data_IF_769179341671
#
_entry.id   IF_769179341671
#
_cell.length_a   1.000
_cell.length_b   1.000
_cell.length_c   1.000
_cell.angle_alpha   90.00
_cell.angle_beta   90.00
_cell.angle_gamma   90.00
#
_symmetry.space_group_name_H-M   'P 1'
#
loop_
_entity.id
_entity.type
_entity.pdbx_description
1 polymer ?
#
# COMPACT_ATOMS: atom_id res chain seq x y z
N UNK A 1 14.82 23.33 3.81
CA UNK A 1 12.99 22.70 4.26
C UNK A 1 12.79 21.76 4.77
N UNK A 2 12.03 21.98 6.15
CA UNK A 2 12.02 20.77 6.67
C UNK A 2 10.34 19.87 6.26
N UNK A 3 10.30 19.16 6.23
CA UNK A 3 9.22 17.88 5.79
C UNK A 3 8.31 17.70 7.02
N UNK A 4 7.54 17.30 6.32
CA UNK A 4 6.24 16.91 7.66
C UNK A 4 6.12 15.78 8.02
N UNK A 5 6.49 15.01 9.35
CA UNK A 5 6.20 13.75 9.69
C UNK A 5 6.09 12.98 8.65
N UNK A 6 6.18 11.99 8.74
CA UNK A 6 5.18 10.56 7.64
C UNK A 6 4.13 10.62 8.12
N UNK A 7 3.13 10.08 7.22
CA UNK A 7 1.78 9.52 7.11
C UNK A 7 1.95 8.29 7.44
N UNK A 8 1.69 7.22 7.98
CA UNK A 8 1.51 5.86 7.73
C UNK A 8 -0.10 5.46 7.70
N UNK A 9 0.44 5.12 6.08
CA UNK A 9 -0.54 4.14 5.17
C UNK A 9 -0.95 2.60 5.02
N UNK A 10 -1.99 2.14 5.72
CA UNK A 10 -1.98 0.88 5.53
C UNK A 10 -2.98 0.54 4.43
N UNK A 11 -2.52 -0.37 3.41
CA UNK A 11 -3.15 -0.67 1.92
C UNK A 11 -3.10 -2.18 2.38
N UNK A 12 -4.94 -2.73 2.13
CA UNK A 12 -5.10 -4.12 2.41
C UNK A 12 -5.21 -4.48 0.29
N UNK A 13 -4.67 -5.77 0.14
CA UNK A 13 -4.65 -5.87 -0.83
C UNK A 13 -3.96 -5.28 -1.88
N UNK A 14 -2.85 -5.40 -1.18
CA UNK A 14 -1.75 -4.24 -1.98
C UNK A 14 -1.02 -5.14 -3.24
N UNK A 15 -1.19 -6.21 -3.09
CA UNK A 15 -0.72 -6.98 -4.60
C UNK A 15 -1.87 -6.86 -5.61
N UNK A 16 -2.87 -6.34 -5.85
CA UNK A 16 -3.65 -6.12 -6.42
C UNK A 16 -3.67 -5.10 -7.70
N UNK A 17 -4.38 -4.44 -8.69
CA UNK A 17 -3.70 -4.04 -9.68
C UNK A 17 -4.35 -2.86 -9.25
N UNK A 18 -5.45 -2.95 -8.37
CA UNK A 18 -6.35 -1.50 -7.94
C UNK A 18 -5.11 -0.80 -7.23
N UNK A 19 -4.46 -1.63 -6.36
CA UNK A 19 -3.95 -1.15 -5.41
C UNK A 19 -2.40 -0.58 -6.23
N UNK A 20 -1.87 -1.22 -6.67
CA UNK A 20 -0.64 -1.14 -7.51
C UNK A 20 -0.55 0.58 -7.94
N UNK A 21 -2.01 0.79 -8.85
CA UNK A 21 -1.76 1.97 -9.19
C UNK A 21 -2.03 3.38 -8.53
N UNK A 22 -2.72 2.83 -6.96
CA UNK A 22 -2.93 3.60 -6.62
C UNK A 22 -1.82 3.76 -5.46
N UNK A 23 -1.15 3.21 -5.48
CA UNK A 23 0.32 2.95 -4.16
C UNK A 23 1.14 4.14 -5.03
N UNK A 24 0.97 4.22 -6.21
CA UNK A 24 2.25 5.13 -7.19
C UNK A 24 1.40 6.64 -7.03
N UNK A 25 0.20 6.54 -7.26
CA UNK A 25 -0.47 7.96 -6.95
C UNK A 25 -0.16 8.33 -5.57
N UNK A 26 -0.24 7.49 -4.23
CA UNK A 26 0.29 8.06 -3.25
C UNK A 26 1.64 8.43 -3.16
N UNK A 27 2.76 7.53 -3.24
CA UNK A 27 3.87 8.38 -3.45
C UNK A 27 4.54 8.88 -4.32
N UNK A 28 3.34 9.49 -5.23
CA UNK A 28 4.02 10.71 -6.33
C UNK A 28 2.96 12.24 -5.93
N UNK A 29 2.59 11.85 -4.54
CA UNK A 29 2.01 13.10 -4.06
C UNK A 29 0.81 13.42 -4.59
N UNK A 30 0.11 12.95 -5.04
CA UNK A 30 -1.58 13.41 -5.78
C UNK A 30 -2.53 13.25 -4.40
N UNK A 31 -2.29 12.15 -3.51
CA UNK A 31 -3.70 11.87 -2.12
C UNK A 31 -3.04 12.92 -1.56
N UNK A 32 -1.72 13.39 -1.03
CA UNK A 32 -2.01 13.55 0.11
C UNK A 32 -1.04 15.06 -0.11
N UNK A 33 -0.92 15.05 -0.85
CA UNK A 33 0.31 16.48 -1.18
C UNK A 33 1.65 16.08 -1.84
N UNK A 34 2.03 17.21 -2.23
CA UNK A 34 3.87 17.19 -2.42
C UNK A 34 4.78 17.34 -1.29
N UNK A 35 4.22 17.84 -0.51
CA UNK A 35 5.33 18.00 0.45
C UNK A 35 4.71 16.70 2.19
N UNK A 36 4.50 15.68 1.63
CA UNK A 36 3.69 15.03 2.82
C UNK A 36 4.03 13.60 2.61
N UNK A 37 5.26 13.56 2.76
CA UNK A 37 5.80 12.13 3.50
C UNK A 37 5.21 10.61 3.58
N UNK A 38 5.17 9.24 3.18
CA UNK A 38 4.25 8.56 3.25
C UNK A 38 4.98 7.41 3.81
N UNK A 39 4.77 6.09 4.70
CA UNK A 39 5.24 5.14 4.94
C UNK A 39 4.09 4.39 4.10
N UNK A 40 4.47 3.18 3.68
CA UNK A 40 3.48 2.46 3.24
C UNK A 40 3.06 1.07 3.74
N UNK A 41 2.44 0.37 4.11
CA UNK A 41 2.47 -0.22 4.93
C UNK A 41 1.18 -1.42 4.04
N UNK A 42 2.01 -2.14 3.66
CA UNK A 42 1.09 -3.16 2.66
C UNK A 42 0.51 -4.42 3.10
N UNK A 43 -0.51 -4.65 3.24
CA UNK A 43 -0.66 -6.24 3.35
C UNK A 43 -1.63 -7.23 2.72
N UNK A 44 -1.31 -7.86 2.66
CA UNK A 44 -1.92 -9.30 1.60
C UNK A 44 -1.54 -10.70 2.26
N UNK A 45 -2.36 -11.65 1.41
CA UNK A 45 -1.91 -12.78 1.81
C UNK A 45 -0.83 -13.56 1.66
N UNK A 46 -0.44 -14.55 2.73
CA UNK A 46 0.96 -15.16 2.33
C UNK A 46 1.62 -15.78 0.96
N UNK A 47 0.70 -15.63 0.30
CA UNK A 47 0.59 -16.42 -1.12
C UNK A 47 0.96 -15.30 -2.22
N UNK A 48 0.77 -13.83 -1.37
CA UNK A 48 0.62 -12.87 -2.44
C UNK A 48 2.36 -12.40 -1.94
N UNK A 49 3.02 -12.84 -1.30
CA UNK A 49 3.70 -11.54 -0.79
C UNK A 49 5.02 -11.60 -1.57
N UNK A 50 5.29 -12.60 -2.09
CA UNK A 50 6.35 -12.49 -3.50
C UNK A 50 5.89 -11.43 -4.70
N UNK A 51 4.18 -11.29 -4.94
CA UNK A 51 3.96 -10.38 -5.50
C UNK A 51 4.45 -8.76 -5.21
N UNK A 52 4.51 -9.10 -4.10
CA UNK A 52 4.27 -7.85 -3.57
C UNK A 52 5.58 -7.47 -3.58
N UNK A 53 6.77 -7.94 -2.71
CA UNK A 53 8.22 -7.65 -3.35
C UNK A 53 8.53 -7.16 -4.66
N UNK A 54 7.94 -7.45 -4.98
CA UNK A 54 7.81 -7.16 -6.73
C UNK A 54 7.77 -5.90 -6.66
N UNK A 55 6.65 -5.18 -6.37
CA UNK A 55 5.43 -4.00 -6.17
C UNK A 55 6.80 -3.23 -5.46
N UNK A 56 7.30 -3.51 -4.29
CA UNK A 56 8.45 -2.73 -3.70
C UNK A 56 9.46 -1.88 -4.34
N UNK A 57 10.22 -3.27 -4.72
CA UNK A 57 10.77 -3.01 -5.57
C UNK A 57 11.06 -2.06 -6.48
N UNK A 58 9.73 -2.10 -7.56
CA UNK A 58 9.51 -1.44 -8.68
C UNK A 58 9.38 0.15 -7.76
N UNK A 59 8.69 0.60 -6.71
CA UNK A 59 8.44 1.70 -6.24
C UNK A 59 9.74 2.24 -6.12
N UNK A 60 10.61 1.30 -5.03
CA UNK A 60 11.93 2.02 -4.54
C UNK A 60 13.05 2.29 -5.79
N UNK A 61 12.12 1.72 -6.92
CA UNK A 61 13.54 1.95 -8.23
C UNK A 61 12.84 3.24 -8.75
N UNK A 62 11.31 3.64 -8.64
CA UNK A 62 11.42 4.88 -9.02
C UNK A 62 11.80 6.24 -8.06
N UNK A 63 11.98 5.84 -6.85
CA UNK A 63 12.95 6.74 -6.35
C UNK A 63 12.25 7.98 -5.72
N UNK A 64 10.44 7.85 -5.51
CA UNK A 64 10.01 8.95 -5.00
C UNK A 64 10.53 9.54 -4.04
N UNK A 65 10.60 10.91 -3.79
CA UNK A 65 11.59 11.94 -2.68
C UNK A 65 9.96 11.51 -1.38
N UNK A 66 8.97 11.29 -1.67
CA UNK A 66 8.15 11.20 -0.59
C UNK A 66 7.84 9.91 -0.01
N UNK A 67 8.44 8.89 -0.69
CA UNK A 67 8.40 7.38 -0.22
C UNK A 67 9.44 7.28 1.12
N UNK A 68 8.95 7.60 2.28
CA UNK A 68 9.85 7.40 3.28
C UNK A 68 10.32 5.99 3.79
N UNK A 69 9.23 4.95 3.73
CA UNK A 69 9.25 3.41 3.96
C UNK A 69 8.40 2.68 3.12
N UNK A 70 8.48 1.65 3.19
CA UNK A 70 7.23 0.96 2.51
C UNK A 70 7.67 -0.60 2.61
N UNK A 71 7.26 -1.61 2.94
CA UNK A 71 6.97 -2.82 3.69
C UNK A 71 5.67 -3.86 3.28
N UNK A 72 5.66 -4.96 3.35
CA UNK A 72 4.80 -5.63 3.00
C UNK A 72 4.57 -7.29 4.11
N UNK A 73 3.13 -7.50 4.47
CA UNK A 73 3.28 -8.40 5.49
C UNK A 73 1.57 -9.06 5.34
N UNK A 74 1.87 -9.96 6.03
CA UNK A 74 0.69 -11.19 6.15
C UNK A 74 -0.05 -11.04 7.51
N UNK A 75 0.30 -10.22 8.11
CA UNK A 75 -0.20 -10.06 9.98
C UNK A 75 -1.13 -9.08 9.71
N UNK A 76 -1.89 -8.52 9.84
CA UNK A 76 -3.09 -7.01 9.97
C UNK A 76 -2.32 -6.61 11.04
N UNK A 77 -2.16 -7.44 12.45
CA UNK A 77 -1.59 -6.57 13.36
C UNK A 77 0.05 -5.29 12.72
N UNK A 78 0.92 -6.46 12.44
CA UNK A 78 1.99 -5.81 11.58
C UNK A 78 1.37 -4.26 10.76
N UNK A 79 0.54 -4.45 9.78
CA UNK A 79 0.33 -4.00 8.70
C UNK A 79 -0.80 -2.47 9.34
N UNK A 80 -1.42 -2.29 10.27
CA UNK A 80 -2.14 -1.68 10.82
C UNK A 80 -1.67 -0.62 12.23
N UNK A 81 -0.66 -1.34 12.17
CA UNK A 81 0.39 -0.73 13.62
C UNK A 81 0.86 0.78 13.26
N UNK A 82 0.06 1.33 14.17
CA UNK A 82 0.42 3.07 13.90
C UNK A 82 -0.23 3.78 12.80
N UNK A 83 -0.94 2.96 12.36
CA UNK A 83 -1.32 3.60 10.71
C UNK A 83 -2.73 4.50 10.63
N UNK A 84 -2.02 6.20 10.52
CA UNK A 84 -2.86 7.10 10.15
C UNK A 84 -3.97 7.25 9.34
N UNK A 85 -3.59 6.22 8.53
CA UNK A 85 -4.84 6.13 7.23
C UNK A 85 -4.97 4.47 6.89
N UNK A 86 -5.76 4.19 6.66
CA UNK A 86 -6.27 3.15 6.68
C UNK A 86 -7.17 2.33 4.79
N UNK A 87 -6.48 1.90 3.73
CA UNK A 87 -7.15 1.73 2.25
C UNK A 87 -7.45 0.49 2.27
N UNK A 88 -8.59 0.09 2.78
CA UNK A 88 -9.10 -1.05 2.17
C UNK A 88 -9.42 -1.65 1.11
N UNK A 89 -8.62 -1.74 0.30
CA UNK A 89 -8.73 -2.01 -0.97
C UNK A 89 -8.65 -3.59 -1.39
N UNK A 90 -9.12 -4.52 -2.69
CA UNK A 90 -9.12 -5.73 -3.04
C UNK A 90 -10.02 -6.37 -2.14
N UNK A 91 -10.28 -7.12 -3.09
CA UNK A 91 -10.95 -8.32 -2.03
C UNK A 91 -10.79 -9.65 -2.73
N UNK A 92 -10.77 -10.76 -2.39
CA UNK A 92 -10.66 -12.12 -2.92
C UNK A 92 -11.02 -11.98 -3.94
N UNK A 93 -10.59 -12.84 -5.23
CA UNK A 93 -10.89 -13.03 -6.36
C UNK A 93 -12.33 -13.57 -5.59
N UNK A 94 -13.28 -13.37 -7.15
CA UNK A 94 -14.57 -14.36 -6.59
C UNK A 94 -14.06 -15.79 -7.63
N UNK A 95 -15.07 -16.45 -6.77
CA UNK A 95 -15.21 -18.11 -7.57
C UNK A 95 -16.66 -18.45 -7.78
N UNK A 96 -16.34 -19.47 -8.62
CA UNK A 96 -17.50 -19.30 -8.98
C UNK A 96 -18.97 -19.89 -8.15
N UNK A 97 -19.87 -19.17 -8.21
CA UNK A 97 -21.22 -18.73 -7.15
C UNK A 97 -20.95 -18.15 -6.23
N UNK A 98 -19.61 -17.40 -6.17
CA UNK A 98 -19.22 -15.82 -5.01
C UNK A 98 -20.31 -14.68 -5.58
N UNK A 99 -21.25 -13.84 -4.91
CA UNK A 99 -21.95 -12.59 -5.44
C UNK A 99 -20.74 -11.53 -4.67
N UNK A 100 -21.17 -10.52 -5.93
CA UNK A 100 -20.13 -9.41 -5.73
C UNK A 100 -20.55 -8.28 -4.48
N UNK A 101 -21.52 -8.70 -3.72
CA UNK A 101 -22.25 -7.67 -3.20
C UNK A 101 -21.52 -7.80 -1.69
N UNK A 102 -20.88 -8.80 -1.03
CA UNK A 102 -20.51 -8.92 -0.36
C UNK A 102 -19.65 -7.69 0.19
#
# INVERSE_FOLDING_TARGET
>A
MTLKPPVRIAVTGAAGQIAYATLFRIAGGIMLGRDQPVILQLLDLPQAQQALRGVIMEMQDCAFPLLDDIFATDDPEVAFKDADIALLIGARPRTQGMERAD
#
